data_IF_395446599368
#
_entry.id   IF_395446599368
#
_cell.length_a   1.000
_cell.length_b   1.000
_cell.length_c   1.000
_cell.angle_alpha   90.00
_cell.angle_beta   90.00
_cell.angle_gamma   90.00
#
_symmetry.space_group_name_H-M   'P 1'
#
loop_
_entity.id
_entity.type
_entity.pdbx_description
1 polymer ?
#
# COMPACT_ATOMS: atom_id res chain seq x y z
N UNK A 1 -22.76 -3.30 -17.05
CA UNK A 1 -23.17 -2.36 -15.98
C UNK A 1 -21.59 -1.60 -15.27
N UNK A 2 -22.44 -0.34 -15.35
CA UNK A 2 -20.80 0.97 -15.23
C UNK A 2 -20.65 0.74 -13.93
N UNK A 3 -19.16 0.40 -13.56
CA UNK A 3 -18.61 0.06 -12.44
C UNK A 3 -18.16 1.07 -12.29
N UNK A 4 -18.66 2.32 -11.65
CA UNK A 4 -17.65 3.74 -10.83
C UNK A 4 -16.54 3.70 -10.05
N UNK A 5 -16.02 4.27 -9.98
CA UNK A 5 -14.88 4.73 -8.36
C UNK A 5 -16.08 5.25 -7.69
N UNK A 6 -15.94 4.56 -6.84
CA UNK A 6 -17.19 4.80 -5.38
C UNK A 6 -16.40 5.03 -4.04
N UNK A 7 -16.05 6.34 -3.79
CA UNK A 7 -15.59 6.66 -2.74
C UNK A 7 -16.56 6.24 -1.44
N UNK A 8 -18.03 6.67 -1.81
CA UNK A 8 -18.75 5.84 -0.32
C UNK A 8 -18.97 4.00 -0.18
N UNK A 9 -18.62 3.42 -1.33
CA UNK A 9 -18.03 1.92 -1.07
C UNK A 9 -16.71 1.72 -0.28
N UNK A 10 -16.01 2.48 -0.76
CA UNK A 10 -14.14 2.25 -0.08
C UNK A 10 -14.48 2.76 1.00
N UNK A 11 -15.15 3.80 1.47
CA UNK A 11 -15.07 4.68 3.14
C UNK A 11 -16.07 3.27 3.94
N UNK A 12 -17.12 2.82 3.82
CA UNK A 12 -17.69 2.18 4.58
C UNK A 12 -16.61 0.28 4.36
N UNK A 13 -15.99 0.45 3.62
CA UNK A 13 -14.86 -0.89 3.85
C UNK A 13 -13.77 -0.57 4.63
N UNK A 14 -13.04 0.66 4.66
CA UNK A 14 -12.64 1.29 5.53
C UNK A 14 -13.24 1.13 7.14
N UNK A 15 -14.20 1.39 7.19
CA UNK A 15 -14.73 1.98 8.43
C UNK A 15 -14.92 0.27 9.02
N UNK A 16 -15.34 -0.49 8.49
CA UNK A 16 -15.42 -2.01 8.70
C UNK A 16 -14.29 -2.61 9.04
N UNK A 17 -13.11 -1.99 8.59
CA UNK A 17 -11.57 -2.44 8.83
C UNK A 17 -10.96 -1.95 10.26
N UNK A 18 -11.51 -0.53 10.10
CA UNK A 18 -10.77 -0.15 11.67
C UNK A 18 -11.69 -0.69 12.48
N UNK A 19 -12.74 -1.36 12.63
CA UNK A 19 -13.31 -1.92 13.59
C UNK A 19 -13.12 -3.30 13.60
N UNK A 20 -12.39 -4.21 12.82
CA UNK A 20 -11.93 -5.56 12.98
C UNK A 20 -10.19 -5.00 13.31
N UNK A 21 -9.69 -4.16 12.88
CA UNK A 21 -8.21 -4.02 13.90
C UNK A 21 -8.75 -3.32 15.29
N UNK A 22 -9.34 -2.66 15.46
CA UNK A 22 -9.87 -2.05 16.95
C UNK A 22 -10.57 -3.38 18.01
N UNK A 23 -10.84 -4.48 17.03
CA UNK A 23 -11.50 -5.37 18.19
C UNK A 23 -10.55 -6.39 18.23
N UNK A 24 -9.21 -6.70 17.03
CA UNK A 24 -7.86 -7.62 17.39
C UNK A 24 -7.12 -6.84 18.12
N UNK A 25 -6.83 -5.60 18.40
CA UNK A 25 -6.02 -5.17 19.75
C UNK A 25 -7.11 -5.05 20.76
N UNK A 26 -8.11 -5.00 20.79
CA UNK A 26 -8.57 -4.90 22.29
C UNK A 26 -8.24 -6.42 22.81
N UNK A 27 -9.03 -7.28 21.65
CA UNK A 27 -8.65 -8.99 21.97
C UNK A 27 -7.63 -9.44 22.42
N UNK A 28 -6.36 -8.45 22.06
CA UNK A 28 -4.88 -8.53 21.99
C UNK A 28 -4.45 -8.47 23.68
N UNK A 29 -5.70 -7.56 24.32
CA UNK A 29 -5.41 -6.80 25.62
C UNK A 29 -4.90 -5.30 25.98
N UNK A 30 -4.97 -4.66 24.79
CA UNK A 30 -4.50 -3.81 25.09
C UNK A 30 -6.09 -2.77 25.02
N UNK A 31 -5.79 -1.78 26.27
CA UNK A 31 -7.14 -0.72 26.14
C UNK A 31 -7.64 0.19 24.94
N UNK A 32 -9.24 0.14 24.95
CA UNK A 32 -9.89 0.94 23.89
C UNK A 32 -8.96 2.18 23.68
N UNK A 33 -9.27 3.14 25.12
CA UNK A 33 -8.60 3.97 25.32
C UNK A 33 -6.85 4.65 24.46
N UNK A 34 -6.34 3.26 24.10
CA UNK A 34 -4.95 3.49 23.98
C UNK A 34 -4.81 4.30 22.34
N UNK A 35 -5.66 3.67 21.65
CA UNK A 35 -5.94 4.25 20.52
C UNK A 35 -6.96 5.75 19.70
N UNK A 36 -6.90 6.32 19.10
CA UNK A 36 -7.97 7.36 18.21
C UNK A 36 -8.46 6.59 17.61
N UNK A 37 -9.65 6.65 16.88
CA UNK A 37 -10.34 6.13 15.38
C UNK A 37 -9.01 6.12 14.48
N UNK A 38 -8.95 7.40 14.27
CA UNK A 38 -8.12 7.83 13.12
C UNK A 38 -6.56 7.66 12.91
N UNK A 39 -6.02 6.70 14.14
CA UNK A 39 -4.77 6.18 14.31
C UNK A 39 -4.98 4.50 13.64
N UNK A 40 -6.44 4.04 13.40
CA UNK A 40 -6.46 2.62 13.41
C UNK A 40 -6.33 2.67 11.90
N UNK A 41 -6.46 3.35 11.05
CA UNK A 41 -6.37 3.83 9.55
C UNK A 41 -4.31 3.76 9.24
N UNK A 42 -3.40 3.28 10.22
CA UNK A 42 -2.25 3.36 9.98
C UNK A 42 -1.91 2.05 9.39
N UNK A 43 -1.00 1.61 8.39
CA UNK A 43 -0.92 0.19 8.00
C UNK A 43 -0.32 -0.46 8.93
N UNK A 44 0.86 -0.33 9.55
CA UNK A 44 1.44 -0.47 10.68
C UNK A 44 0.95 -1.23 11.86
N UNK A 45 -0.70 -0.52 12.30
CA UNK A 45 -1.60 -1.35 13.33
C UNK A 45 -2.41 -2.41 12.85
N UNK A 46 -2.97 -2.00 11.21
CA UNK A 46 -3.28 -3.59 10.40
C UNK A 46 -2.22 -4.84 10.63
N UNK A 47 -1.04 -4.47 9.84
CA UNK A 47 -0.11 -5.90 9.62
C UNK A 47 0.50 -6.16 11.86
N UNK A 48 0.19 -5.29 12.81
CA UNK A 48 -0.12 -5.84 13.91
C UNK A 48 -1.63 -6.50 14.32
N UNK A 49 -2.13 -6.22 13.87
CA UNK A 49 -3.20 -6.70 14.04
C UNK A 49 -3.95 -8.20 13.27
N UNK A 50 -3.31 -8.24 12.19
CA UNK A 50 -3.27 -9.44 11.66
C UNK A 50 -1.94 -10.84 12.02
N UNK A 51 -0.84 -10.18 13.14
CA UNK A 51 -0.05 -10.99 13.40
C UNK A 51 -0.49 -11.53 14.83
N UNK A 52 -1.30 -10.67 15.21
CA UNK A 52 -1.74 -10.81 16.75
C UNK A 52 -3.09 -11.88 16.66
N UNK A 53 -4.24 -11.14 15.42
CA UNK A 53 -4.70 -12.56 14.94
C UNK A 53 -4.29 -14.40 14.52
N UNK A 54 -3.20 -14.05 13.56
CA UNK A 54 -2.53 -15.64 13.51
C UNK A 54 -1.71 -16.13 14.38
N UNK A 55 -1.63 -15.40 15.36
CA UNK A 55 -0.84 -16.12 16.75
C UNK A 55 -2.13 -16.81 17.49
N UNK A 56 -3.13 -15.86 17.92
CA UNK A 56 -4.51 -16.67 18.51
C UNK A 56 -4.45 -17.65 17.62
N UNK A 57 -5.01 -18.03 16.79
CA UNK A 57 -5.67 -18.99 15.71
C UNK A 57 -4.65 -19.77 15.88
N UNK A 58 -2.92 -20.04 15.67
CA UNK A 58 -2.22 -21.01 16.17
C UNK A 58 -2.23 -21.44 17.04
N UNK A 59 -2.70 -20.38 17.98
CA UNK A 59 -3.08 -21.51 19.76
C UNK A 59 -4.00 -22.11 20.40
N UNK A 60 -5.05 -21.28 19.47
CA UNK A 60 -6.38 -21.91 19.52
C UNK A 60 -6.14 -23.37 18.75
N UNK A 61 -5.67 -24.08 17.90
CA UNK A 61 -4.82 -25.09 17.29
C UNK A 61 -4.41 -26.02 18.21
N UNK A 62 -3.73 -25.63 18.60
CA UNK A 62 -2.29 -26.52 19.44
C UNK A 62 -2.93 -26.56 20.93
N UNK A 63 -4.32 -25.83 21.10
CA UNK A 63 -4.65 -26.47 22.60
C UNK A 63 -5.22 -27.54 22.98
N UNK A 64 -5.82 -28.36 21.88
CA UNK A 64 -6.52 -29.60 22.12
C UNK A 64 -5.24 -30.65 22.10
N UNK A 65 -4.11 -30.38 21.77
CA UNK A 65 -3.15 -31.31 21.97
C UNK A 65 -2.49 -31.08 23.20
N UNK A 66 -2.21 -30.48 24.16
CA UNK A 66 -1.85 -29.77 26.06
C UNK A 66 -2.43 -30.35 26.40
N UNK A 67 -3.47 -30.00 26.89
CA UNK A 67 -4.94 -30.28 27.87
C UNK A 67 -4.44 -31.52 28.22
N UNK A 68 -4.12 -32.60 27.14
CA UNK A 68 -3.72 -34.25 27.62
C UNK A 68 -2.61 -34.38 28.54
N UNK A 69 -1.64 -33.73 28.72
CA UNK A 69 -0.42 -33.87 29.25
C UNK A 69 -0.98 -32.60 30.39
N UNK A 70 -1.80 -32.06 31.31
CA UNK A 70 -1.80 -31.06 32.42
C UNK A 70 -1.98 -31.69 33.64
N UNK A 71 -3.12 -33.16 33.54
CA UNK A 71 -3.06 -33.21 35.23
C UNK A 71 -1.94 -33.53 36.05
N UNK A 72 -1.39 -32.15 36.49
CA UNK A 72 -0.37 -32.28 37.66
C UNK A 72 0.26 -31.50 38.09
N UNK A 73 -0.30 -30.07 39.07
CA UNK A 73 1.16 -29.78 39.96
C UNK A 73 0.30 -28.18 40.37
N UNK A 74 -0.11 -27.91 41.38
CA UNK A 74 -0.59 -26.75 41.96
C UNK A 74 0.47 -25.46 41.94
N UNK A 75 1.22 -25.55 42.05
CA UNK A 75 2.43 -24.91 42.15
C UNK A 75 3.04 -24.00 40.80
N UNK A 76 2.23 -24.45 39.55
CA UNK A 76 2.93 -23.56 38.35
C UNK A 76 1.97 -22.22 38.05
N UNK A 77 0.80 -22.17 38.65
CA UNK A 77 -0.26 -20.98 38.31
C UNK A 77 0.27 -19.65 38.49
N UNK A 78 0.99 -19.67 39.56
CA UNK A 78 1.53 -18.10 39.80
C UNK A 78 2.81 -17.53 39.20
N UNK A 79 3.20 -18.56 38.48
CA UNK A 79 4.22 -18.12 37.55
C UNK A 79 4.07 -17.62 35.60
N UNK A 80 2.86 -18.73 35.58
CA UNK A 80 1.70 -18.46 34.66
C UNK A 80 1.40 -17.01 34.32
N UNK A 81 0.45 -16.86 35.39
CA UNK A 81 -0.33 -15.30 35.98
C UNK A 81 1.06 -13.61 35.60
N UNK A 82 2.31 -14.13 36.10
CA UNK A 82 3.14 -13.27 35.88
C UNK A 82 3.63 -13.29 34.63
N UNK A 83 3.78 -14.11 33.50
CA UNK A 83 4.45 -14.26 32.39
C UNK A 83 3.42 -13.94 31.27
N UNK A 84 1.65 -14.41 31.89
CA UNK A 84 0.68 -13.24 31.13
C UNK A 84 1.04 -11.73 31.30
N UNK A 85 1.06 -11.48 32.40
CA UNK A 85 0.82 -9.87 32.77
C UNK A 85 1.99 -9.54 31.98
N UNK A 86 3.39 -9.97 32.07
CA UNK A 86 4.64 -9.29 31.27
C UNK A 86 4.20 -9.36 29.97
N UNK A 87 3.68 -10.21 29.29
CA UNK A 87 3.36 -10.52 28.08
C UNK A 87 2.47 -9.30 26.95
N UNK A 88 1.20 -9.03 28.32
CA UNK A 88 -0.02 -8.44 28.18
C UNK A 88 0.79 -6.71 27.84
N UNK A 89 1.67 -6.18 29.03
CA UNK A 89 2.13 -5.19 28.91
C UNK A 89 3.13 -4.69 27.88
N UNK A 90 4.12 -5.74 27.73
CA UNK A 90 4.99 -5.90 26.45
C UNK A 90 3.78 -5.11 25.33
N UNK A 91 2.97 -6.09 24.97
CA UNK A 91 1.67 -5.87 23.82
C UNK A 91 1.37 -4.64 23.94
N UNK A 92 0.78 -4.05 25.04
CA UNK A 92 0.31 -2.78 25.19
C UNK A 92 1.37 -1.48 24.91
N UNK A 93 2.80 -1.80 25.06
CA UNK A 93 3.90 -0.70 25.28
C UNK A 93 3.97 -0.74 23.68
N UNK A 94 3.94 -2.09 22.79
CA UNK A 94 4.62 -1.87 21.53
C UNK A 94 3.08 -1.51 20.41
N UNK A 95 1.83 -1.55 21.22
CA UNK A 95 0.31 -0.71 20.40
C UNK A 95 0.66 0.56 20.60
N UNK A 96 1.12 1.13 21.85
CA UNK A 96 1.28 2.72 22.06
C UNK A 96 2.29 3.33 21.31
N UNK A 97 3.38 2.48 20.82
CA UNK A 97 4.48 3.47 20.28
C UNK A 97 4.28 3.22 18.61
N UNK A 98 3.58 2.08 18.30
CA UNK A 98 3.04 1.97 16.92
C UNK A 98 1.68 3.63 17.00
N UNK A 99 1.08 3.40 18.09
CA UNK A 99 0.15 4.54 17.77
C UNK A 99 0.67 5.83 17.94
N UNK A 100 2.15 6.02 18.39
CA UNK A 100 2.45 7.21 18.24
C UNK A 100 3.17 7.29 16.81
N UNK A 101 3.47 6.33 15.85
CA UNK A 101 4.29 6.14 14.44
C UNK A 101 3.20 6.49 13.75
N UNK A 102 1.58 5.72 14.28
CA UNK A 102 0.26 6.50 13.27
C UNK A 102 0.14 7.30 13.11
N UNK A 103 0.61 8.50 14.37
CA UNK A 103 0.21 10.19 14.14
C UNK A 103 1.03 10.78 13.84
N UNK A 104 2.46 10.39 14.07
CA UNK A 104 3.65 10.74 12.77
C UNK A 104 3.36 10.69 11.48
N UNK A 105 2.97 9.70 11.27
CA UNK A 105 2.35 9.37 9.50
C UNK A 105 1.50 9.85 9.08
N UNK A 106 0.27 10.26 9.76
CA UNK A 106 -0.63 11.43 9.90
C UNK A 106 -0.71 12.56 9.51
N UNK A 107 0.64 13.47 10.62
CA UNK A 107 1.09 14.05 10.05
C UNK A 107 1.64 14.92 9.19
N UNK A 108 2.97 13.73 8.32
CA UNK A 108 3.61 13.25 7.33
C UNK A 108 2.76 13.61 6.19
N UNK A 109 1.10 13.00 6.29
CA UNK A 109 0.28 12.78 5.22
C UNK A 109 -0.34 14.19 5.02
N UNK A 110 -1.05 15.21 6.42
CA UNK A 110 -1.61 16.32 6.33
C UNK A 110 -0.21 17.15 5.45
N UNK A 111 1.16 17.42 5.69
CA UNK A 111 1.66 17.83 4.85
C UNK A 111 2.32 17.67 3.55
N UNK A 112 1.67 16.20 3.38
CA UNK A 112 1.53 16.38 1.61
C UNK A 112 0.12 16.94 1.04
N UNK A 113 -0.93 16.73 1.98
CA UNK A 113 -2.09 16.88 1.33
C UNK A 113 -2.18 18.51 1.31
N UNK A 114 -1.54 19.34 1.84
CA UNK A 114 -1.33 20.74 1.37
C UNK A 114 -0.99 21.52 0.08
N UNK A 115 0.10 20.19 -0.53
CA UNK A 115 0.17 20.61 -1.83
C UNK A 115 -0.39 19.94 -2.87
N UNK A 116 -0.70 18.32 -2.79
CA UNK A 116 -1.61 17.43 -3.61
C UNK A 116 -3.07 17.42 -3.58
N UNK A 117 -3.32 18.19 -2.40
CA UNK A 117 -4.65 18.11 -1.96
C UNK A 117 -5.24 15.89 -1.36
N UNK A 118 -3.90 15.60 -1.55
CA UNK A 118 -4.52 14.22 -0.83
C UNK A 118 -3.69 14.05 0.67
N UNK A 119 -3.98 13.37 1.17
CA UNK A 119 -3.62 13.52 2.64
C UNK A 119 -3.22 11.82 2.86
N UNK A 120 -1.71 11.58 1.70
CA UNK A 120 -1.01 10.35 2.20
C UNK A 120 0.46 10.46 2.83
N UNK A 121 0.75 9.22 3.11
CA UNK A 121 2.32 9.43 4.03
C UNK A 121 2.93 8.96 2.98
N UNK A 122 4.19 10.24 2.42
CA UNK A 122 5.01 8.95 1.71
C UNK A 122 6.31 8.93 2.93
N UNK A 123 5.85 7.46 2.90
CA UNK A 123 6.48 6.48 4.48
C UNK A 123 7.86 7.09 4.23
N UNK A 124 8.59 7.22 5.43
CA UNK A 124 10.43 6.70 5.61
C UNK A 124 10.63 5.35 5.70
N UNK A 125 12.14 5.06 5.31
CA UNK A 125 12.71 3.42 5.36
C UNK A 125 12.17 3.17 6.69
N UNK A 126 12.74 4.25 7.88
CA UNK A 126 12.64 3.61 9.50
C UNK A 126 10.97 2.66 10.18
N UNK A 127 10.23 2.61 8.96
CA UNK A 127 8.50 1.65 9.17
C UNK A 127 9.11 0.51 8.99
N UNK A 128 8.98 -0.35 10.40
CA UNK A 128 9.34 -1.72 10.19
C UNK A 128 8.08 -2.64 9.65
N UNK A 129 7.12 -2.50 9.60
CA UNK A 129 5.51 -3.12 8.75
C UNK A 129 5.60 -3.32 7.61
N UNK A 130 6.32 -2.22 6.81
CA UNK A 130 7.41 -1.52 5.38
C UNK A 130 8.12 -2.65 5.30
N UNK A 131 9.08 -2.53 5.95
CA UNK A 131 10.30 -3.50 6.16
C UNK A 131 10.37 -4.77 6.21
N UNK A 132 9.15 -5.64 6.80
CA UNK A 132 8.83 -6.84 7.09
C UNK A 132 8.32 -7.03 5.70
N UNK A 133 7.37 -6.01 5.08
CA UNK A 133 6.55 -6.52 3.95
C UNK A 133 7.45 -6.87 2.32
N UNK A 134 8.66 -6.06 1.95
CA UNK A 134 9.27 -5.98 1.30
C UNK A 134 10.32 -7.31 1.44
N UNK A 135 10.55 -7.90 3.17
CA UNK A 135 11.21 -8.85 3.10
C UNK A 135 10.70 -10.49 2.62
N UNK A 136 9.21 -10.13 2.87
CA UNK A 136 8.16 -11.53 3.02
C UNK A 136 8.21 -11.47 0.92
N UNK A 137 7.62 -10.22 0.35
CA UNK A 137 8.04 -10.22 -0.72
C UNK A 137 8.88 -10.78 -1.81
N UNK A 138 10.61 -10.48 -1.38
CA UNK A 138 11.70 -11.32 -1.59
C UNK A 138 12.08 -12.54 -1.79
N UNK A 139 10.74 -12.88 -0.91
CA UNK A 139 11.26 -14.61 -0.21
C UNK A 139 10.01 -15.54 -1.02
N UNK A 140 9.44 -14.38 -1.50
CA UNK A 140 8.05 -14.92 -2.22
C UNK A 140 8.35 -14.76 -3.99
N UNK A 141 9.07 -13.99 -4.35
CA UNK A 141 9.90 -13.86 -5.69
C UNK A 141 9.71 -15.17 -6.46
N UNK A 142 9.28 -15.46 -7.42
CA UNK A 142 9.61 -16.64 -8.08
C UNK A 142 10.77 -16.56 -8.78
N UNK A 143 12.34 -17.72 -8.42
CA UNK A 143 13.62 -17.98 -9.27
C UNK A 143 13.74 -16.69 -10.50
N UNK A 144 14.69 -16.06 -10.82
CA UNK A 144 15.38 -15.86 -12.09
C UNK A 144 14.75 -16.30 -12.94
N UNK A 145 14.44 -16.36 -14.31
CA UNK A 145 14.48 -17.54 -15.16
C UNK A 145 15.95 -17.39 -15.83
N UNK A 146 16.47 -16.52 -15.94
CA UNK A 146 18.18 -16.51 -16.85
C UNK A 146 19.16 -16.95 -15.85
N UNK A 147 18.92 -17.59 -15.09
CA UNK A 147 20.20 -18.15 -13.68
C UNK A 147 20.88 -17.49 -13.56
N UNK A 148 20.73 -15.89 -13.64
CA UNK A 148 21.43 -14.76 -13.57
C UNK A 148 22.04 -14.75 -11.63
N UNK A 149 22.62 -15.01 -11.58
CA UNK A 149 23.10 -15.25 -9.77
C UNK A 149 22.96 -13.71 -9.32
N UNK A 150 22.45 -13.11 -9.77
CA UNK A 150 22.28 -11.51 -9.28
C UNK A 150 21.47 -11.69 -7.80
N UNK A 151 21.89 -11.21 -6.42
CA UNK A 151 21.37 -10.96 -5.55
C UNK A 151 20.04 -9.96 -5.76
N UNK A 152 19.16 -10.42 -5.62
CA UNK A 152 17.47 -9.63 -5.88
C UNK A 152 17.76 -8.73 -4.68
N UNK A 153 17.96 -7.40 -4.38
CA UNK A 153 17.68 -6.07 -3.75
C UNK A 153 16.65 -5.76 -3.74
N UNK A 154 15.43 -5.68 -2.22
CA UNK A 154 14.93 -4.44 -2.78
C UNK A 154 14.67 -3.91 -1.08
N UNK A 155 14.33 -3.14 -0.90
CA UNK A 155 14.62 -2.23 0.53
C UNK A 155 13.56 -1.36 0.75
N UNK A 156 13.50 -0.50 1.88
CA UNK A 156 12.56 1.03 1.76
C UNK A 156 13.77 2.14 2.05
N UNK A 157 13.52 3.00 1.04
CA UNK A 157 14.45 4.21 1.63
C UNK A 157 13.39 5.41 1.46
N UNK A 158 14.12 6.20 1.47
CA UNK A 158 13.50 7.39 2.23
C UNK A 158 13.39 8.05 0.46
N UNK A 159 12.43 9.24 0.73
CA UNK A 159 11.80 9.99 -0.34
C UNK A 159 12.67 11.42 -0.66
N UNK A 160 13.30 11.81 -1.49
CA UNK A 160 14.32 13.11 -1.77
C UNK A 160 13.33 13.66 -2.52
N UNK A 161 14.17 15.30 -2.45
CA UNK A 161 13.00 16.00 -2.80
C UNK A 161 12.74 16.36 -4.01
N UNK A 162 13.55 15.89 -5.15
CA UNK A 162 13.12 15.88 -6.46
C UNK A 162 11.92 14.61 -6.59
N UNK A 163 12.01 13.04 -6.01
CA UNK A 163 11.00 12.81 -6.09
C UNK A 163 9.68 13.04 -5.52
N UNK A 164 9.82 13.41 -4.40
CA UNK A 164 8.53 14.14 -3.88
C UNK A 164 7.79 15.03 -5.24
N UNK A 165 8.56 16.06 -5.68
CA UNK A 165 7.98 16.85 -6.61
C UNK A 165 7.40 16.01 -7.86
N UNK A 166 8.02 14.96 -8.65
CA UNK A 166 7.52 13.53 -9.40
C UNK A 166 5.93 13.35 -9.10
N UNK A 167 6.01 12.79 -7.46
CA UNK A 167 5.02 12.69 -6.82
C UNK A 167 3.52 13.90 -6.79
N UNK A 168 3.86 15.05 -6.90
CA UNK A 168 3.45 15.98 -6.88
C UNK A 168 2.34 16.46 -7.94
N UNK A 169 3.58 16.26 -8.79
CA UNK A 169 2.97 16.52 -10.54
C UNK A 169 1.95 15.35 -11.25
N UNK A 170 2.44 14.13 -10.49
CA UNK A 170 1.53 12.93 -10.97
C UNK A 170 0.41 12.87 -9.58
N UNK A 171 0.05 13.69 -8.64
CA UNK A 171 -0.89 14.02 -8.49
C UNK A 171 -1.63 15.09 -9.10
N UNK A 172 -1.00 15.99 -9.74
CA UNK A 172 -2.16 17.29 -10.50
C UNK A 172 -2.41 16.80 -12.05
N UNK A 173 -1.40 16.04 -12.42
CA UNK A 173 -2.38 15.12 -13.56
C UNK A 173 -3.19 13.98 -13.42
N UNK A 174 -3.14 13.45 -12.43
CA UNK A 174 -4.44 12.02 -11.66
C UNK A 174 -5.76 13.18 -11.55
N UNK A 175 -5.16 14.11 -11.08
CA UNK A 175 -6.51 15.27 -10.59
C UNK A 175 -7.29 15.94 -11.86
N UNK A 176 -6.64 16.52 -13.07
CA UNK A 176 -7.09 16.94 -13.72
C UNK A 176 -7.39 15.71 -14.84
N UNK A 177 -6.67 14.71 -14.95
CA UNK A 177 -6.63 13.78 -16.28
C UNK A 177 -7.92 12.82 -15.59
N UNK A 178 -8.00 12.30 -14.58
CA UNK A 178 -9.06 11.47 -13.81
C UNK A 178 -9.19 11.74 -12.22
N UNK A 179 -10.15 12.73 -11.84
CA UNK A 179 -10.30 13.50 -10.19
C UNK A 179 -11.11 12.14 -9.97
N UNK A 180 -11.90 11.42 -10.25
CA UNK A 180 -12.77 10.05 -9.40
C UNK A 180 -11.29 9.24 -9.02
N UNK A 181 -10.17 8.71 -9.86
CA UNK A 181 -9.76 7.68 -9.48
C UNK A 181 -8.74 8.02 -8.45
N UNK A 182 -8.33 9.67 -8.23
CA UNK A 182 -7.65 10.53 -7.53
C UNK A 182 -8.44 10.12 -6.09
N UNK A 183 -9.82 10.12 -6.07
CA UNK A 183 -10.85 10.36 -4.66
C UNK A 183 -10.86 8.88 -4.32
N UNK A 184 -10.74 7.82 -5.20
CA UNK A 184 -10.87 6.49 -5.00
C UNK A 184 -9.26 6.28 -4.08
N UNK A 185 -8.12 7.05 -4.67
CA UNK A 185 -6.90 6.22 -3.92
C UNK A 185 -6.50 7.33 -2.89
N UNK A 186 -7.29 8.30 -2.70
CA UNK A 186 -7.58 9.36 -1.39
C UNK A 186 -8.28 8.55 0.02
N UNK A 187 -8.74 7.49 -0.69
CA UNK A 187 -10.01 6.78 0.85
C UNK A 187 -9.06 5.18 0.41
N UNK A 188 -8.19 4.49 -0.43
CA UNK A 188 -7.92 3.39 -0.24
C UNK A 188 -6.60 3.21 0.26
N UNK A 189 -5.23 4.39 -0.13
CA UNK A 189 -4.16 4.01 -0.50
C UNK A 189 -3.97 5.55 1.56
N UNK A 190 -3.21 4.79 2.05
CA UNK A 190 -2.62 5.89 3.31
C UNK A 190 -1.29 6.25 2.95
N UNK A 191 -0.39 5.03 2.68
CA UNK A 191 0.98 5.29 2.35
C UNK A 191 1.45 5.14 0.79
N UNK A 192 2.41 5.58 0.59
CA UNK A 192 3.17 5.48 -0.68
C UNK A 192 4.27 5.20 -0.18
N UNK A 193 5.67 3.93 -0.33
CA UNK A 193 6.66 3.83 -0.09
C UNK A 193 7.27 3.36 -1.02
N UNK A 194 8.19 4.04 -0.72
CA UNK A 194 9.82 4.24 -2.32
C UNK A 194 10.72 2.47 -1.76
N UNK A 195 10.72 2.35 -3.19
CA UNK A 195 11.76 1.51 -2.97
C UNK A 195 13.05 1.63 -3.52
N UNK A 196 14.47 0.93 -2.80
CA UNK A 196 15.43 0.51 -3.44
C UNK A 196 15.84 -0.89 -4.30
N UNK A 197 17.24 -0.62 -4.68
CA UNK A 197 16.94 -1.95 -5.59
C UNK A 197 16.34 -2.87 -6.93
N UNK A 198 17.07 -3.75 -7.26
CA UNK A 198 16.54 -4.35 -8.61
C UNK A 198 15.81 -5.33 -8.76
N UNK A 199 15.06 -6.14 -7.49
CA UNK A 199 14.57 -7.06 -7.14
C UNK A 199 12.71 -7.31 -7.15
N UNK A 200 12.20 -5.92 -7.39
CA UNK A 200 10.79 -5.81 -7.27
C UNK A 200 10.53 -4.02 -7.77
N UNK A 201 10.02 -3.97 -8.86
CA UNK A 201 9.14 -2.67 -9.54
C UNK A 201 8.69 -2.12 -8.76
N UNK A 202 7.75 -2.72 -7.51
CA UNK A 202 6.63 -2.55 -6.98
C UNK A 202 5.44 -3.23 -6.70
N UNK A 203 4.23 -3.18 -5.63
CA UNK A 203 3.81 -4.40 -4.58
C UNK A 203 2.87 -3.73 -4.19
N UNK A 204 1.93 -4.70 -3.75
CA UNK A 204 1.26 -4.11 -2.38
C UNK A 204 1.00 -5.23 -1.46
N UNK A 205 0.79 -5.45 -0.27
CA UNK A 205 0.84 -6.47 0.61
C UNK A 205 -0.04 -6.22 1.35
N UNK A 206 -1.19 -7.13 1.39
CA UNK A 206 -2.61 -7.20 2.06
C UNK A 206 -2.42 -7.21 3.14
N UNK A 207 -1.40 -7.88 3.75
CA UNK A 207 -1.15 -7.37 5.28
C UNK A 207 -0.51 -5.67 6.00
N UNK A 208 -0.52 -4.94 5.45
CA UNK A 208 -0.03 -3.96 5.25
C UNK A 208 -1.32 -3.01 4.28
N UNK A 209 -2.28 -3.38 4.84
CA UNK A 209 -3.70 -2.23 4.16
C UNK A 209 -3.74 -0.92 3.85
N UNK A 210 -3.54 -0.19 2.71
CA UNK A 210 -3.35 1.09 2.51
C UNK A 210 -2.08 1.33 2.20
N UNK A 211 -1.14 0.80 2.15
CA UNK A 211 0.34 0.74 1.55
C UNK A 211 0.65 0.41 0.00
N UNK A 212 1.23 1.23 -0.42
CA UNK A 212 1.56 0.69 -2.28
C UNK A 212 3.23 1.23 -1.85
N UNK A 213 4.17 -0.09 -2.73
CA UNK A 213 5.50 -0.09 -2.94
C UNK A 213 5.57 0.62 -4.23
N UNK A 214 6.75 1.26 -4.36
CA UNK A 214 7.20 1.85 -5.49
C UNK A 214 8.40 1.97 -6.02
N UNK A 215 9.41 1.30 -6.98
CA UNK A 215 10.79 1.74 -7.07
C UNK A 215 10.81 2.64 -7.58
N UNK A 216 11.82 3.21 -6.77
CA UNK A 216 12.56 4.72 -6.93
C UNK A 216 12.96 4.93 -8.55
N UNK A 217 13.40 3.78 -8.96
CA UNK A 217 14.14 3.61 -10.73
C UNK A 217 12.46 4.38 -11.77
N UNK A 218 11.55 3.76 -11.20
CA UNK A 218 10.40 4.59 -12.06
C UNK A 218 9.99 5.62 -12.17
N UNK A 219 10.79 6.87 -10.65
CA UNK A 219 10.52 7.96 -10.81
C UNK A 219 11.55 9.10 -11.43
N UNK A 220 12.88 8.43 -11.80
CA UNK A 220 13.30 9.26 -12.75
C UNK A 220 13.19 9.12 -14.12
N UNK A 221 13.43 10.46 -15.17
CA UNK A 221 13.00 10.43 -16.43
C UNK A 221 14.40 9.34 -17.58
N UNK A 222 15.05 8.96 -17.02
CA UNK A 222 16.53 8.05 -17.45
C UNK A 222 15.92 6.91 -17.63
N UNK A 223 14.47 6.11 -18.00
CA UNK A 223 14.26 4.89 -18.27
C UNK A 223 14.23 4.57 -19.85
N UNK A 224 14.37 3.44 -19.91
CA UNK A 224 14.49 3.25 -21.51
C UNK A 224 13.18 2.93 -21.90
N UNK A 225 12.12 3.28 -21.40
CA UNK A 225 10.87 2.70 -21.85
C UNK A 225 9.72 4.18 -22.32
N UNK A 226 10.62 5.00 -22.56
CA UNK A 226 9.47 6.28 -23.20
C UNK A 226 8.75 7.47 -22.70
N UNK A 227 8.31 6.51 -21.53
CA UNK A 227 7.06 7.45 -20.50
C UNK A 227 7.86 8.27 -19.41
N UNK A 228 7.49 9.50 -19.03
CA UNK A 228 8.64 10.48 -17.99
C UNK A 228 8.12 9.96 -16.78
N UNK A 229 9.07 10.09 -15.61
CA UNK A 229 8.88 8.97 -14.69
C UNK A 229 7.65 9.76 -13.77
N UNK A 230 6.94 10.89 -13.73
CA UNK A 230 5.16 11.28 -13.39
C UNK A 230 4.41 10.64 -13.87
N UNK A 231 4.20 9.99 -15.11
CA UNK A 231 3.27 9.21 -15.68
C UNK A 231 3.56 7.68 -15.18
N UNK A 232 4.83 7.21 -15.34
CA UNK A 232 4.74 5.71 -14.70
C UNK A 232 4.92 5.56 -13.07
N UNK A 233 4.81 6.85 -12.15
CA UNK A 233 4.41 6.82 -10.51
C UNK A 233 3.01 6.54 -10.87
N UNK A 234 2.18 7.66 -11.82
CA UNK A 234 0.33 7.54 -12.06
C UNK A 234 0.18 6.05 -12.37
N UNK A 235 0.59 5.35 -13.41
CA UNK A 235 0.40 4.10 -13.88
C UNK A 235 0.90 2.93 -12.44
N UNK A 236 1.55 3.22 -11.87
CA UNK A 236 2.33 2.32 -10.57
C UNK A 236 1.20 2.53 -9.36
N UNK A 237 0.62 3.73 -9.29
CA UNK A 237 -0.28 3.76 -8.31
C UNK A 237 -1.65 3.44 -8.63
N UNK A 238 -2.19 3.30 -10.02
CA UNK A 238 -3.04 2.39 -10.60
C UNK A 238 -3.27 1.55 -10.58
N UNK A 239 -2.22 0.57 -11.13
CA UNK A 239 -2.22 -0.99 -11.52
C UNK A 239 -1.96 -1.48 -10.25
N UNK A 240 -1.64 -1.13 -8.80
CA UNK A 240 -1.46 -1.04 -7.31
C UNK A 240 -3.12 -0.97 -6.55
N UNK A 241 -3.69 -0.79 -7.31
CA UNK A 241 -5.00 -1.02 -6.99
C UNK A 241 -5.57 -2.75 -6.87
N UNK A 242 -6.23 -3.33 -5.86
CA UNK A 242 -6.59 -4.65 -5.57
C UNK A 242 -7.38 -4.69 -6.76
N UNK A 243 -7.00 -6.15 -7.42
CA UNK A 243 -7.79 -6.86 -8.38
C UNK A 243 -8.85 -7.44 -8.02
N UNK A 244 -9.95 -6.63 -8.69
CA UNK A 244 -11.59 -6.85 -8.80
C UNK A 244 -12.28 -7.07 -9.55
N UNK A 245 -13.38 -7.54 -9.80
CA UNK A 245 -14.26 -7.29 -11.32
C UNK A 245 -14.15 -5.90 -11.35
N UNK A 246 -14.19 -4.63 -10.19
CA UNK A 246 -14.90 -3.58 -10.10
C UNK A 246 -13.68 -2.97 -10.80
N UNK A 247 -12.39 -3.53 -10.17
CA UNK A 247 -11.12 -2.96 -10.89
C UNK A 247 -10.69 -3.13 -12.10
N UNK A 248 -10.93 -4.44 -13.09
CA UNK A 248 -11.02 -4.93 -14.14
C UNK A 248 -12.12 -4.13 -15.09
N UNK A 249 -12.94 -3.84 -14.37
CA UNK A 249 -14.16 -3.23 -15.43
C UNK A 249 -13.97 -1.80 -15.58
N UNK A 250 -13.18 -1.23 -14.43
CA UNK A 250 -12.58 -0.06 -14.81
C UNK A 250 -11.47 0.30 -15.55
N UNK A 251 -10.50 -0.41 -15.81
CA UNK A 251 -9.52 -1.13 -16.77
C UNK A 251 -9.59 -1.03 -18.22
N UNK A 252 -10.83 -1.71 -18.87
CA UNK A 252 -11.35 -2.10 -19.68
C UNK A 252 -12.09 -0.48 -20.00
N UNK A 253 -12.95 0.00 -19.33
CA UNK A 253 -13.21 1.78 -19.62
C UNK A 253 -12.37 2.98 -19.79
N UNK A 254 -10.94 2.76 -18.84
CA UNK A 254 -9.88 3.14 -19.19
C UNK A 254 -9.53 3.16 -20.32
N UNK A 255 -9.03 2.08 -20.77
CA UNK A 255 -8.29 1.58 -22.15
C UNK A 255 -9.13 2.26 -23.65
N UNK A 256 -10.63 2.07 -23.40
CA UNK A 256 -11.55 2.68 -24.01
C UNK A 256 -11.83 4.07 -24.26
N UNK A 257 -11.74 4.89 -23.28
CA UNK A 257 -11.36 6.24 -23.33
C UNK A 257 -10.16 7.03 -23.35
N UNK A 258 -9.02 6.44 -22.93
CA UNK A 258 -7.89 6.74 -23.55
C UNK A 258 -7.73 6.00 -25.03
N UNK A 259 -7.85 5.30 -25.16
CA UNK A 259 -7.58 5.07 -26.88
C UNK A 259 -8.68 6.11 -27.71
N UNK A 260 -10.24 6.08 -27.29
CA UNK A 260 -10.67 7.50 -28.20
C UNK A 260 -9.87 8.73 -27.90
N UNK A 261 -9.45 9.40 -26.70
CA UNK A 261 -8.87 10.45 -26.89
C UNK A 261 -7.13 10.18 -27.43
N UNK A 262 -6.74 9.19 -27.57
CA UNK A 262 -5.96 9.05 -28.49
C UNK A 262 -6.41 9.28 -30.16
N UNK A 263 -7.35 8.47 -30.45
CA UNK A 263 -7.92 8.75 -32.03
C UNK A 263 -8.27 10.00 -32.03
N UNK A 264 -8.77 11.06 -31.12
CA UNK A 264 -9.28 12.24 -30.98
C UNK A 264 -7.74 13.44 -31.41
N UNK A 265 -7.08 13.13 -30.95
CA UNK A 265 -5.40 14.01 -31.09
C UNK A 265 -5.05 13.15 -32.45
N UNK A 266 -4.92 12.23 -33.02
CA UNK A 266 -4.79 11.77 -34.18
C UNK A 266 -5.16 12.06 -35.14
N UNK A 267 -6.72 12.36 -35.51
CA UNK A 267 -7.66 13.13 -35.44
C UNK A 267 -7.25 14.98 -36.04
N UNK A 268 -6.76 15.39 -34.90
CA UNK A 268 -6.08 16.65 -34.84
C UNK A 268 -4.42 16.70 -35.27
N UNK A 269 -3.34 16.04 -35.49
CA UNK A 269 -1.71 15.69 -35.40
C UNK A 269 -1.07 16.63 -36.29
N UNK A 270 -2.08 17.07 -37.20
CA UNK A 270 -1.62 18.44 -37.87
C UNK A 270 -1.15 19.94 -37.13
N UNK A 271 -2.29 19.95 -36.10
CA UNK A 271 -2.40 20.65 -34.70
C UNK A 271 -1.56 20.77 -33.79
N UNK A 272 -0.90 19.59 -33.80
CA UNK A 272 0.34 19.56 -32.85
C UNK A 272 1.61 19.86 -32.91
N UNK A 273 1.77 20.23 -31.70
CA UNK A 273 3.75 20.36 -31.46
C UNK A 273 4.44 19.34 -31.32
N UNK A 274 5.69 19.20 -31.93
CA UNK A 274 6.42 18.18 -32.08
C UNK A 274 5.87 17.21 -30.28
N UNK A 275 6.42 17.79 -29.51
CA UNK A 275 6.31 17.48 -27.95
C UNK A 275 4.80 17.12 -28.01
N UNK A 276 3.46 17.22 -28.32
CA UNK A 276 2.51 16.77 -28.72
C UNK A 276 2.54 15.40 -29.51
N UNK A 277 2.70 15.34 -30.88
CA UNK A 277 2.61 14.43 -31.82
C UNK A 277 4.22 13.25 -30.53
N UNK A 278 4.81 13.20 -30.06
CA UNK A 278 5.40 12.44 -29.53
C UNK A 278 4.50 11.65 -27.70
N UNK A 279 3.98 12.75 -27.25
CA UNK A 279 2.98 12.39 -26.35
C UNK A 279 1.86 11.38 -26.88
N UNK A 280 1.16 11.34 -28.16
CA UNK A 280 0.64 10.99 -28.86
C UNK A 280 0.68 9.71 -29.34
N UNK A 281 2.28 9.39 -29.76
CA UNK A 281 2.51 7.97 -30.31
C UNK A 281 2.93 7.22 -29.06
N UNK A 282 3.25 7.84 -27.65
CA UNK A 282 3.11 7.14 -26.32
C UNK A 282 1.97 6.72 -26.22
N UNK A 283 0.84 7.64 -25.96
CA UNK A 283 -0.31 7.18 -25.89
C UNK A 283 -1.08 6.26 -26.49
N UNK A 284 -0.51 5.91 -27.75
CA UNK A 284 -1.33 5.08 -29.05
C UNK A 284 -0.18 4.00 -28.82
N UNK A 285 1.17 3.65 -27.92
CA UNK A 285 1.74 2.37 -27.51
C UNK A 285 1.44 1.94 -26.21
N UNK A 286 0.53 2.78 -25.66
CA UNK A 286 0.15 2.60 -24.63
C UNK A 286 -1.22 1.58 -24.17
N UNK A 287 -2.18 2.09 -25.45
CA UNK A 287 -3.26 1.86 -25.71
C UNK A 287 -3.76 0.47 -26.77
N UNK A 288 -2.27 0.09 -27.65
CA UNK A 288 -2.29 -0.76 -28.41
C UNK A 288 -1.69 -2.10 -28.11
N UNK A 289 -0.99 -2.15 -27.20
CA UNK A 289 -0.81 -3.29 -26.16
C UNK A 289 -1.72 -4.52 -25.62
N UNK A 290 -2.89 -3.36 -25.14
CA UNK A 290 -4.52 -4.21 -24.71
C UNK A 290 -4.55 -5.30 -23.65
N UNK A 291 -3.70 -5.58 -23.09
CA UNK A 291 -3.44 -6.84 -22.39
C UNK A 291 -2.98 -6.63 -21.19
N UNK A 292 -3.21 -7.71 -20.19
CA UNK A 292 -3.21 -7.88 -18.40
C UNK A 292 -1.53 -7.45 -17.77
#
# INVERSE_FOLDING_TARGET
MRIEPDAGSARSDEDRLDELVAGCLTAAGCAAGTWKPTDLRYPGLHATAHRTQRARRARRTAAPAVERSRTGAPHAAGAEDRAVRGALEQTEERVRAMVLRARRSQARARSVEKRTGWAVDLAPSGEDHLAQSVRRALRQAPAPADGSRGERTAEVTDWSAEQREVFEEGCRILQAAWPQMLAELRVTLRQVTLLGGWGIDGFTDFTVHGAVFVNSRRLGDHGTEGLAGRLRLVEALYRRLPDGPAVRDRHAVLLEQGGRGAATLRGRAGALTDAGRELLDQAEAVFATGAP
#
